data_IF_294573981912
#
_entry.id   IF_294573981912
#
_cell.length_a   1.000
_cell.length_b   1.000
_cell.length_c   1.000
_cell.angle_alpha   90.00
_cell.angle_beta   90.00
_cell.angle_gamma   90.00
#
_symmetry.space_group_name_H-M   'P 1'
#
loop_
_entity.id
_entity.type
_entity.pdbx_description
1 polymer ?
#
# COMPACT_ATOMS: atom_id res chain seq x y z
N UNK A 1 39.02 -26.22 -54.05
CA UNK A 1 37.73 -26.17 -54.07
C UNK A 1 37.44 -27.21 -52.42
N UNK A 2 36.75 -26.88 -51.32
CA UNK A 2 36.93 -27.22 -50.11
C UNK A 2 35.90 -26.10 -49.55
N UNK A 3 34.44 -26.71 -49.15
CA UNK A 3 33.69 -26.46 -47.72
C UNK A 3 32.53 -25.07 -48.02
N UNK A 4 31.90 -25.28 -48.95
CA UNK A 4 30.67 -24.82 -48.87
C UNK A 4 29.62 -25.57 -47.69
N UNK A 5 29.40 -26.54 -48.00
CA UNK A 5 29.17 -27.67 -46.99
C UNK A 5 29.87 -27.18 -45.50
N UNK A 6 31.16 -27.64 -45.47
CA UNK A 6 31.33 -27.16 -44.09
C UNK A 6 31.07 -25.73 -43.78
N UNK A 7 31.30 -25.26 -43.96
CA UNK A 7 30.76 -23.62 -43.87
C UNK A 7 28.99 -23.33 -43.15
N UNK A 8 28.23 -24.06 -43.94
CA UNK A 8 26.74 -24.75 -43.67
C UNK A 8 26.58 -24.87 -42.41
N UNK A 9 27.17 -25.97 -42.01
CA UNK A 9 27.55 -26.88 -41.36
C UNK A 9 28.45 -26.47 -39.86
N UNK A 10 29.11 -25.01 -39.98
CA UNK A 10 29.16 -24.28 -38.94
C UNK A 10 28.54 -23.42 -38.93
N UNK A 11 27.79 -22.98 -39.56
CA UNK A 11 26.84 -21.73 -39.17
C UNK A 11 25.25 -22.79 -38.52
N UNK A 12 24.88 -23.39 -38.84
CA UNK A 12 24.55 -24.89 -38.14
C UNK A 12 24.52 -25.06 -36.75
N UNK A 13 26.29 -25.26 -36.39
CA UNK A 13 26.61 -25.86 -34.92
C UNK A 13 26.44 -24.28 -34.25
N UNK A 14 27.41 -23.23 -34.93
CA UNK A 14 26.36 -22.17 -34.21
C UNK A 14 25.20 -21.49 -33.76
N UNK A 15 24.66 -21.86 -34.31
CA UNK A 15 22.91 -21.57 -33.79
C UNK A 15 22.52 -22.36 -33.16
N UNK A 16 23.33 -23.70 -33.28
CA UNK A 16 22.42 -25.21 -31.91
C UNK A 16 23.68 -24.36 -30.57
N UNK A 17 24.25 -23.99 -30.52
CA UNK A 17 25.26 -23.61 -29.75
C UNK A 17 24.89 -22.39 -28.78
N UNK A 18 24.12 -21.42 -29.78
CA UNK A 18 23.03 -20.35 -28.82
C UNK A 18 22.02 -20.27 -28.19
N UNK A 19 21.49 -21.89 -28.43
CA UNK A 19 20.29 -22.25 -27.55
C UNK A 19 20.39 -23.62 -26.63
N UNK A 20 21.52 -23.75 -26.48
CA UNK A 20 21.36 -24.61 -24.85
C UNK A 20 21.03 -24.55 -23.79
N UNK A 21 19.82 -24.64 -23.48
CA UNK A 21 18.93 -24.42 -22.66
C UNK A 21 19.94 -24.96 -21.07
N UNK A 22 19.68 -23.58 -20.32
CA UNK A 22 20.63 -24.53 -18.90
C UNK A 22 19.42 -25.53 -18.06
N UNK A 23 20.00 -26.92 -17.98
CA UNK A 23 19.59 -27.84 -17.06
C UNK A 23 19.49 -27.39 -15.52
N UNK A 24 18.28 -27.47 -14.96
CA UNK A 24 18.50 -27.34 -13.52
C UNK A 24 17.20 -28.48 -13.33
N UNK A 25 18.23 -29.36 -11.97
CA UNK A 25 17.34 -30.63 -11.65
C UNK A 25 16.16 -30.10 -10.50
N UNK A 26 15.51 -30.71 -10.37
CA UNK A 26 14.15 -30.29 -9.03
C UNK A 26 14.94 -30.41 -7.76
N UNK A 27 15.69 -31.14 -7.56
CA UNK A 27 16.06 -30.87 -6.27
C UNK A 27 16.87 -29.26 -6.72
N UNK A 28 17.69 -28.90 -7.35
CA UNK A 28 18.16 -28.09 -7.43
C UNK A 28 17.36 -26.54 -6.98
N UNK A 29 16.31 -26.89 -7.70
CA UNK A 29 15.69 -26.11 -8.45
C UNK A 29 14.30 -25.91 -6.68
N UNK A 30 14.45 -26.96 -6.37
CA UNK A 30 13.72 -26.67 -4.47
C UNK A 30 14.36 -25.85 -3.42
N UNK A 31 15.64 -26.61 -3.69
CA UNK A 31 16.29 -25.74 -2.93
C UNK A 31 16.66 -24.20 -3.04
N UNK A 32 16.86 -23.98 -4.47
CA UNK A 32 16.53 -22.87 -4.58
C UNK A 32 15.22 -21.59 -3.93
N UNK A 33 14.06 -22.50 -4.15
CA UNK A 33 13.14 -21.98 -3.74
C UNK A 33 12.58 -21.87 -2.24
N UNK A 34 13.51 -23.13 -1.81
CA UNK A 34 13.39 -22.66 -0.57
C UNK A 34 13.95 -21.56 0.34
N UNK A 35 15.15 -21.42 -0.34
CA UNK A 35 15.88 -20.36 0.11
C UNK A 35 15.51 -18.74 -0.18
N UNK A 36 14.35 -19.08 -0.68
CA UNK A 36 13.66 -17.32 -0.88
C UNK A 36 12.64 -17.14 0.28
N UNK A 37 13.54 -16.10 0.93
CA UNK A 37 12.92 -15.77 2.30
C UNK A 37 11.62 -14.19 1.77
N UNK A 38 10.26 -14.83 1.70
CA UNK A 38 9.18 -14.14 1.63
C UNK A 38 8.42 -13.93 3.05
N UNK A 39 8.51 -12.93 3.65
CA UNK A 39 8.04 -12.32 4.88
C UNK A 39 6.49 -12.47 5.18
N UNK A 40 5.75 -13.10 6.03
CA UNK A 40 4.37 -12.96 5.97
C UNK A 40 3.77 -11.46 5.94
N UNK A 41 4.61 -10.76 6.87
CA UNK A 41 3.93 -9.59 6.84
C UNK A 41 3.73 -8.69 5.04
N UNK A 42 5.05 -8.76 4.53
CA UNK A 42 4.86 -8.66 2.45
C UNK A 42 3.74 -9.27 2.40
N UNK A 43 3.27 -10.16 2.19
CA UNK A 43 2.52 -11.30 1.36
C UNK A 43 0.85 -10.54 2.37
N UNK A 44 1.25 -10.13 3.27
CA UNK A 44 -0.27 -9.66 3.92
C UNK A 44 -1.25 -8.44 4.04
N UNK A 45 0.33 -7.58 3.11
CA UNK A 45 0.05 -6.21 2.84
C UNK A 45 -0.36 -6.30 1.70
N UNK A 46 0.50 -7.04 0.78
CA UNK A 46 -0.06 -7.13 -0.71
C UNK A 46 -1.57 -7.65 -0.79
N UNK A 47 -1.85 -8.45 -0.04
CA UNK A 47 -3.38 -9.05 -0.08
C UNK A 47 -4.51 -8.10 0.59
N UNK A 48 -4.15 -7.14 1.65
CA UNK A 48 -4.22 -5.80 2.27
C UNK A 48 -4.86 -4.60 1.08
N UNK A 49 -3.83 -4.53 0.44
CA UNK A 49 -3.74 -3.08 -0.56
C UNK A 49 -4.90 -4.19 -1.62
N UNK A 50 -5.20 -5.19 -2.49
CA UNK A 50 -6.22 -5.44 -2.88
C UNK A 50 -7.43 -5.23 -2.27
N UNK A 51 -7.74 -6.23 -1.87
CA UNK A 51 -8.71 -6.22 -1.31
C UNK A 51 -9.25 -4.70 -0.56
N UNK A 52 -8.50 -3.71 -0.19
CA UNK A 52 -9.12 -2.16 -0.31
C UNK A 52 -9.11 -1.27 -1.30
N UNK A 53 -7.97 -1.41 -2.59
CA UNK A 53 -8.46 -1.12 -3.85
C UNK A 53 -9.23 -1.23 -4.41
N UNK A 54 -9.96 -2.73 -4.34
CA UNK A 54 -10.79 -2.72 -5.48
C UNK A 54 -12.17 -2.61 -4.08
N UNK A 55 -12.20 -2.62 -3.29
CA UNK A 55 -13.12 -1.91 -2.73
C UNK A 55 -14.36 -3.21 -1.65
N UNK A 56 -13.13 -4.07 -1.75
CA UNK A 56 -13.77 -5.05 -0.96
C UNK A 56 -13.70 -5.30 0.63
N UNK A 57 -14.69 -4.43 1.22
CA UNK A 57 -14.83 -3.55 2.64
C UNK A 57 -14.68 -4.96 3.74
N UNK A 58 -15.73 -6.05 3.89
CA UNK A 58 -16.17 -6.50 4.71
C UNK A 58 -15.23 -7.94 4.17
N UNK A 59 -14.43 -8.23 3.43
CA UNK A 59 -13.36 -9.10 2.93
C UNK A 59 -11.76 -8.58 3.74
N UNK A 60 -11.86 -7.61 3.30
CA UNK A 60 -10.53 -6.57 4.13
C UNK A 60 -10.25 -6.55 5.45
N UNK A 61 -11.73 -6.42 6.09
CA UNK A 61 -11.79 -6.30 8.01
C UNK A 61 -11.94 -7.87 8.14
N UNK A 62 -12.26 -8.65 7.59
CA UNK A 62 -12.36 -10.24 7.84
C UNK A 62 -10.50 -10.74 7.98
N UNK A 63 -9.91 -10.22 6.71
CA UNK A 63 -8.69 -10.64 6.31
C UNK A 63 -7.81 -9.77 7.91
N UNK A 64 -8.06 -8.55 7.82
CA UNK A 64 -7.33 -7.96 9.25
C UNK A 64 -7.55 -8.70 10.63
N UNK A 65 -8.95 -9.01 10.95
CA UNK A 65 -9.16 -9.75 12.13
C UNK A 65 -8.06 -10.76 12.15
N UNK A 66 -8.21 -11.76 10.71
CA UNK A 66 -7.62 -13.45 11.15
C UNK A 66 -6.34 -13.39 10.85
N UNK A 67 -5.77 -12.31 10.15
CA UNK A 67 -4.28 -12.09 9.89
C UNK A 67 -3.05 -11.29 10.87
N UNK A 68 -4.03 -11.18 11.93
CA UNK A 68 -3.56 -9.68 12.38
C UNK A 68 -2.46 -8.68 11.81
N UNK A 69 -2.87 -8.47 10.58
CA UNK A 69 -2.41 -7.84 9.87
C UNK A 69 -3.03 -6.52 10.55
N UNK A 70 -2.20 -5.60 11.32
CA UNK A 70 -2.71 -4.59 11.52
C UNK A 70 -2.63 -3.55 9.67
N UNK A 71 -3.75 -2.79 9.34
CA UNK A 71 -3.47 -1.95 8.60
C UNK A 71 -2.46 -0.64 9.04
N UNK A 72 -1.65 -0.23 8.40
CA UNK A 72 -1.09 1.10 9.09
C UNK A 72 -2.28 1.87 9.70
N UNK A 73 -2.45 1.78 11.28
CA UNK A 73 -3.95 1.92 11.70
C UNK A 73 -3.50 2.85 13.43
N UNK A 74 -3.63 3.81 12.74
CA UNK A 74 -3.54 5.06 13.54
C UNK A 74 -2.39 5.36 13.72
N UNK A 75 -1.17 5.67 13.63
CA UNK A 75 -0.21 6.00 13.21
C UNK A 75 0.30 7.44 12.17
N UNK A 76 -0.82 8.25 12.02
CA UNK A 76 -1.08 9.65 11.45
C UNK A 76 0.02 10.17 11.13
N UNK A 77 1.08 10.15 11.75
CA UNK A 77 2.26 10.76 11.61
C UNK A 77 3.53 10.16 10.97
N UNK A 78 3.30 8.34 11.09
CA UNK A 78 4.15 7.82 10.14
C UNK A 78 3.47 7.33 8.48
N UNK A 79 2.24 7.84 8.87
CA UNK A 79 1.45 7.87 6.96
C UNK A 79 1.76 9.01 6.29
N UNK A 80 1.97 10.32 7.25
CA UNK A 80 2.42 11.65 6.94
C UNK A 80 3.89 12.13 6.36
N UNK A 81 4.93 10.94 6.87
CA UNK A 81 6.22 11.27 6.95
C UNK A 81 6.68 10.22 5.86
N UNK A 82 5.88 9.20 5.31
CA UNK A 82 5.61 8.33 4.24
C UNK A 82 5.55 9.13 3.37
N UNK A 83 4.12 9.87 2.97
CA UNK A 83 3.08 10.47 2.32
C UNK A 83 4.74 11.39 1.85
N UNK A 84 5.16 12.23 2.80
CA UNK A 84 5.80 13.52 2.16
C UNK A 84 7.61 12.56 1.69
N UNK A 85 7.97 11.78 2.38
CA UNK A 85 9.11 10.78 1.74
C UNK A 85 8.89 10.65 0.49
N UNK A 86 7.67 10.03 0.19
CA UNK A 86 7.45 9.50 -0.97
C UNK A 86 7.08 10.57 -1.93
N UNK A 87 6.49 11.63 -1.98
CA UNK A 87 6.11 13.00 -2.39
C UNK A 87 5.69 14.08 -1.84
N UNK A 88 7.00 15.00 -1.53
CA UNK A 88 6.36 16.23 -0.32
C UNK A 88 5.68 17.34 -1.20
N UNK A 89 5.10 17.12 -2.40
CA UNK A 89 4.45 18.10 -3.14
C UNK A 89 2.88 17.25 -2.91
N UNK A 90 2.46 15.77 -2.82
CA UNK A 90 1.34 15.54 -1.92
C UNK A 90 0.28 16.35 -1.23
N UNK A 91 1.16 16.99 -0.44
CA UNK A 91 0.16 17.73 0.98
C UNK A 91 0.11 18.97 0.26
N UNK A 92 1.24 19.32 -0.33
CA UNK A 92 0.96 20.77 -0.83
C UNK A 92 0.13 21.10 -1.88
N UNK A 93 -0.52 20.05 -2.87
CA UNK A 93 -0.81 20.19 -3.83
C UNK A 93 -2.39 19.21 -3.25
N UNK A 94 -2.69 19.07 -2.53
CA UNK A 94 -4.09 18.56 -1.76
C UNK A 94 -4.36 18.99 -0.35
N UNK A 95 -4.39 20.29 0.17
CA UNK A 95 -5.00 20.94 1.20
C UNK A 95 -6.21 19.80 1.68
N UNK A 96 -7.59 19.86 1.13
CA UNK A 96 -8.18 18.88 2.33
C UNK A 96 -7.78 17.46 2.24
N UNK A 97 -6.70 16.63 1.21
CA UNK A 97 -5.75 15.57 2.31
C UNK A 97 -5.37 15.62 3.38
N UNK A 98 -4.66 16.66 3.17
CA UNK A 98 -4.06 17.41 4.42
C UNK A 98 -5.03 17.38 5.92
N UNK A 99 -5.78 18.03 5.70
CA UNK A 99 -7.14 18.53 6.65
C UNK A 99 -7.23 17.21 7.20
N UNK A 100 -7.42 16.24 6.45
CA UNK A 100 -7.99 14.88 6.66
C UNK A 100 -6.97 14.08 7.67
N UNK A 101 -5.92 14.25 7.35
CA UNK A 101 -4.63 13.42 8.28
C UNK A 101 -4.48 13.97 9.61
N UNK A 102 -4.27 15.48 9.51
CA UNK A 102 -4.32 16.28 10.69
C UNK A 102 -5.88 15.81 11.52
N UNK A 103 -7.19 15.94 11.19
CA UNK A 103 -8.15 15.69 11.36
C UNK A 103 -8.09 14.02 12.26
N UNK A 104 -7.79 13.40 11.28
CA UNK A 104 -7.25 12.48 12.12
C UNK A 104 -6.07 12.19 13.01
N UNK A 105 -5.29 12.45 13.00
CA UNK A 105 -4.42 12.70 14.48
C UNK A 105 -5.53 13.25 15.55
N UNK A 106 -5.48 14.28 15.28
CA UNK A 106 -6.64 14.72 16.50
C UNK A 106 -7.75 13.84 17.02
N UNK A 107 -8.38 13.01 16.06
CA UNK A 107 -9.09 11.59 16.21
C UNK A 107 -8.42 10.58 17.62
N UNK A 108 -6.67 10.55 17.62
CA UNK A 108 -6.57 9.96 18.02
C UNK A 108 -5.67 10.04 19.07
N UNK A 109 -5.70 11.50 19.24
CA UNK A 109 -5.16 12.24 20.83
C UNK A 109 -6.18 11.85 21.59
N UNK A 110 -7.20 12.38 21.15
CA UNK A 110 -8.79 12.28 21.81
C UNK A 110 -8.82 10.69 21.92
N UNK A 111 -9.28 9.83 21.54
CA UNK A 111 -8.67 8.30 22.23
C UNK A 111 -8.45 7.88 22.70
N UNK A 112 -6.84 8.17 22.68
CA UNK A 112 -5.41 8.08 23.36
C UNK A 112 -6.31 8.58 24.97
N UNK A 113 -7.23 9.54 25.55
CA UNK A 113 -7.16 10.41 26.49
C UNK A 113 -6.21 11.84 26.96
N UNK A 114 -5.40 12.45 25.51
CA UNK A 114 -4.94 13.17 25.73
C UNK A 114 -5.07 14.49 25.46
N UNK A 115 -5.85 15.18 26.06
CA UNK A 115 -6.68 15.90 25.94
C UNK A 115 -5.81 17.54 25.87
N UNK A 116 -5.22 17.55 26.49
CA UNK A 116 -4.55 18.86 26.81
C UNK A 116 -3.88 19.19 25.09
N UNK A 117 -2.74 18.03 24.45
CA UNK A 117 -2.49 17.66 23.48
C UNK A 117 -3.22 17.66 22.55
N UNK A 118 -4.73 17.48 22.29
CA UNK A 118 -5.13 17.50 21.42
C UNK A 118 -5.98 19.11 21.43
N UNK A 119 -6.35 19.60 22.52
CA UNK A 119 -6.12 20.52 22.39
C UNK A 119 -5.73 21.56 21.70
N UNK A 120 -4.06 21.66 22.26
CA UNK A 120 -3.13 22.41 21.99
C UNK A 120 -2.74 22.32 20.42
N UNK A 121 -3.19 20.73 19.93
CA UNK A 121 -2.69 20.73 18.36
C UNK A 121 -4.05 20.98 17.43
N UNK A 122 -5.47 21.42 18.13
CA UNK A 122 -6.89 21.52 17.08
C UNK A 122 -6.71 23.41 17.07
N UNK A 123 -5.76 23.66 18.06
CA UNK A 123 -5.96 25.60 18.16
C UNK A 123 -4.74 25.63 17.28
N UNK A 124 -3.48 24.85 17.16
CA UNK A 124 -1.96 25.25 16.64
C UNK A 124 -2.63 25.42 15.04
N UNK A 125 -2.80 24.11 14.64
CA UNK A 125 -2.65 23.14 13.58
C UNK A 125 -3.83 23.30 12.60
N UNK A 126 -5.30 23.20 13.58
CA UNK A 126 -6.35 23.36 12.53
C UNK A 126 -7.55 24.52 12.47
N UNK A 127 -7.45 25.02 13.58
CA UNK A 127 -8.09 26.21 13.82
C UNK A 127 -7.94 27.35 12.60
N UNK A 128 -6.85 27.75 12.44
CA UNK A 128 -6.58 28.79 10.92
C UNK A 128 -7.06 28.09 9.96
N UNK A 129 -7.06 27.05 9.70
CA UNK A 129 -8.01 26.09 8.01
C UNK A 129 -9.15 26.00 8.72
N UNK A 130 -9.76 25.81 9.78
CA UNK A 130 -11.21 25.95 10.01
C UNK A 130 -11.35 27.65 9.48
N UNK A 131 -10.48 28.75 9.64
CA UNK A 131 -11.37 29.81 9.28
C UNK A 131 -11.29 30.02 7.86
N UNK A 132 -10.84 29.15 7.61
CA UNK A 132 -10.11 29.55 5.77
C UNK A 132 -11.21 29.22 4.77
N UNK A 133 -11.84 27.62 5.45
CA UNK A 133 -12.99 26.89 4.97
C UNK A 133 -14.09 26.43 6.11
N UNK A 134 -15.25 26.97 5.50
CA UNK A 134 -16.04 26.78 6.52
C UNK A 134 -16.78 25.21 6.54
N UNK A 135 -16.46 24.42 5.45
CA UNK A 135 -17.02 23.07 5.56
C UNK A 135 -16.08 22.25 6.63
N UNK A 136 -14.80 22.32 6.70
CA UNK A 136 -13.87 21.88 7.51
C UNK A 136 -13.85 22.64 8.73
N UNK A 137 -14.52 23.66 9.36
CA UNK A 137 -14.93 24.14 10.69
C UNK A 137 -15.86 23.40 11.32
N UNK A 138 -16.97 23.16 10.16
CA UNK A 138 -18.02 22.38 10.91
C UNK A 138 -17.74 21.18 11.34
N UNK A 139 -16.50 20.13 10.68
CA UNK A 139 -15.90 18.96 10.89
C UNK A 139 -15.39 19.05 11.99
N UNK A 140 -14.37 20.26 12.57
CA UNK A 140 -13.24 20.23 13.58
C UNK A 140 -14.46 20.51 14.47
N UNK A 141 -15.51 21.24 14.64
CA UNK A 141 -16.50 21.56 15.59
C UNK A 141 -17.13 20.20 16.11
N UNK A 142 -17.73 19.46 15.65
CA UNK A 142 -17.94 18.12 15.54
C UNK A 142 -16.97 17.39 16.70
N UNK A 143 -15.65 17.41 15.95
CA UNK A 143 -14.32 16.25 16.61
C UNK A 143 -14.11 17.28 18.18
N UNK A 144 -14.01 18.18 18.20
CA UNK A 144 -13.74 19.06 19.27
C UNK A 144 -15.12 19.05 20.29
N UNK A 145 -16.33 18.63 20.09
CA UNK A 145 -16.99 18.85 20.72
C UNK A 145 -17.45 17.47 21.54
N UNK A 146 -16.34 16.17 20.63
CA UNK A 146 -16.26 14.68 21.81
C UNK A 146 -15.19 15.54 22.90
N UNK A 147 -14.75 16.33 23.27
CA UNK A 147 -13.89 16.07 24.34
C UNK A 147 -14.47 16.89 25.54
N UNK A 148 -15.79 17.14 24.92
CA UNK A 148 -16.79 18.10 25.68
C UNK A 148 -17.87 16.65 26.53
N UNK A 149 -17.76 15.46 25.67
CA UNK A 149 -18.40 14.31 26.41
C UNK A 149 -17.22 12.95 27.49
N UNK A 150 -17.75 12.85 28.74
CA UNK A 150 -17.12 11.91 29.72
C UNK A 150 -17.24 10.59 29.27
N UNK A 151 -18.15 9.93 28.10
CA UNK A 151 -18.35 8.87 27.37
C UNK A 151 -18.67 8.60 25.98
N UNK A 152 -17.56 9.26 25.25
CA UNK A 152 -17.59 9.44 23.77
C UNK A 152 -18.14 8.14 22.90
N UNK A 153 -18.03 6.78 23.79
CA UNK A 153 -18.58 5.89 22.83
C UNK A 153 -20.11 5.55 22.73
N UNK A 154 -20.91 6.75 23.68
CA UNK A 154 -22.49 6.97 24.09
C UNK A 154 -23.18 7.68 22.93
N UNK A 155 -22.09 8.87 22.69
CA UNK A 155 -22.80 10.06 21.78
C UNK A 155 -23.42 9.56 20.33
N UNK A 156 -23.86 10.26 19.72
CA UNK A 156 -23.96 10.89 18.34
C UNK A 156 -23.41 11.06 17.13
N UNK A 157 -22.26 11.18 17.75
CA UNK A 157 -20.85 11.58 16.88
C UNK A 157 -19.78 10.87 17.41
N UNK A 158 -20.12 9.56 18.25
CA UNK A 158 -18.96 8.32 18.22
C UNK A 158 -18.57 7.74 16.88
N UNK A 159 -19.65 7.86 15.97
CA UNK A 159 -19.30 7.19 14.62
C UNK A 159 -17.91 8.14 13.79
N UNK A 160 -17.49 9.17 14.26
CA UNK A 160 -16.40 9.75 13.57
C UNK A 160 -14.97 9.27 14.80
N UNK A 161 -15.14 8.49 15.75
CA UNK A 161 -14.54 7.24 16.25
C UNK A 161 -14.00 6.00 15.80
N UNK A 162 -15.43 5.53 14.93
CA UNK A 162 -15.25 4.56 14.07
C UNK A 162 -13.84 4.03 13.42
N UNK A 163 -13.90 2.41 13.15
CA UNK A 163 -12.67 2.24 12.37
C UNK A 163 -12.78 2.65 11.11
N UNK A 164 -14.63 3.01 10.50
CA UNK A 164 -14.63 3.45 9.56
C UNK A 164 -14.34 4.73 8.79
N UNK A 165 -14.21 5.59 9.63
CA UNK A 165 -13.03 6.41 9.02
C UNK A 165 -11.75 7.06 9.34
N UNK A 166 -11.00 6.29 10.02
CA UNK A 166 -9.96 5.81 9.18
C UNK A 166 -9.48 5.27 8.44
N UNK A 167 -10.41 3.92 7.83
CA UNK A 167 -10.30 3.24 6.81
C UNK A 167 -10.83 4.60 5.38
N UNK A 168 -11.68 5.67 5.74
CA UNK A 168 -12.33 6.56 4.76
C UNK A 168 -10.46 7.32 4.71
N UNK A 169 -10.24 7.46 5.42
CA UNK A 169 -8.63 8.68 5.71
C UNK A 169 -7.66 7.77 4.83
N UNK A 170 -7.24 6.08 5.14
CA UNK A 170 -6.50 5.92 4.44
C UNK A 170 -6.77 6.02 2.84
N UNK A 171 -7.78 5.31 2.97
CA UNK A 171 -8.30 5.28 1.29
C UNK A 171 -7.85 6.65 0.21
N UNK A 172 -8.27 7.74 1.19
CA UNK A 172 -7.85 9.29 0.24
C UNK A 172 -6.53 9.45 0.46
N UNK A 173 -5.99 8.83 1.29
CA UNK A 173 -3.90 8.89 1.03
C UNK A 173 -3.68 8.10 0.05
N UNK A 174 -4.18 6.69 0.10
CA UNK A 174 -3.95 5.60 -0.91
C UNK A 174 -3.81 6.01 -2.14
N UNK A 175 -5.00 7.08 -2.44
CA UNK A 175 -5.82 7.25 -3.51
C UNK A 175 -4.68 8.83 -4.25
N UNK A 176 -4.49 9.34 -3.35
CA UNK A 176 -3.65 10.33 -3.68
C UNK A 176 -2.16 10.06 -4.09
N UNK A 177 -1.59 9.08 -3.19
CA UNK A 177 0.37 8.38 -3.06
C UNK A 177 -0.47 7.96 -4.96
N UNK A 178 -1.39 7.12 -4.94
CA UNK A 178 -1.40 6.52 -6.51
C UNK A 178 -1.11 7.47 -7.69
N UNK A 179 -2.41 8.13 -7.24
CA UNK A 179 -2.06 9.94 -8.10
C UNK A 179 -1.15 10.03 -8.60
N UNK A 180 0.04 10.69 -7.66
CA UNK A 180 1.12 11.48 -7.57
C UNK A 180 2.05 10.44 -7.94
N UNK A 181 2.05 9.27 -8.50
CA UNK A 181 3.02 8.21 -8.50
C UNK A 181 2.86 7.50 -10.33
N UNK A 182 1.93 8.51 -10.66
CA UNK A 182 1.58 7.81 -12.06
C UNK A 182 1.43 6.01 -12.02
N UNK A 183 1.01 6.06 -10.94
CA UNK A 183 0.47 4.52 -10.96
C UNK A 183 -1.04 4.28 -10.66
N UNK A 184 -1.38 3.41 -11.65
CA UNK A 184 -2.64 3.33 -11.86
C UNK A 184 -3.81 3.14 -10.87
N UNK A 185 -4.50 3.37 -10.84
CA UNK A 185 -5.88 2.90 -9.37
C UNK A 185 -5.93 1.54 -9.46
N UNK A 186 -5.11 0.79 -10.24
CA UNK A 186 -4.77 -0.63 -10.02
C UNK A 186 -4.37 -1.14 -8.87
N UNK A 187 -4.66 -2.05 -8.47
CA UNK A 187 -4.42 -3.23 -7.12
C UNK A 187 -2.71 -3.72 -7.46
N UNK A 188 -1.64 -4.19 -6.46
CA UNK A 188 -0.26 -4.06 -7.02
C UNK A 188 -0.22 -5.68 -7.02
N UNK A 189 -1.37 -5.95 -6.90
CA UNK A 189 -1.09 -8.17 -7.07
C UNK A 189 -1.43 -8.37 -8.38
N UNK A 190 -2.18 -7.55 -9.23
CA UNK A 190 -2.38 -8.01 -10.86
C UNK A 190 -0.87 -7.69 -11.73
N UNK A 191 0.19 -6.42 -10.70
CA UNK A 191 1.26 -6.05 -11.97
C UNK A 191 2.23 -6.84 -11.50
N UNK A 192 2.33 -7.39 -9.93
CA UNK A 192 3.24 -8.70 -9.82
C UNK A 192 2.61 -10.18 -10.67
N UNK A 193 1.39 -10.36 -10.37
CA UNK A 193 1.34 -11.66 -11.28
C UNK A 193 1.76 -11.59 -13.31
N UNK A 194 1.30 -10.32 -13.86
CA UNK A 194 1.99 -10.07 -15.24
C UNK A 194 3.12 -10.24 -15.21
N UNK A 195 4.18 -9.92 -13.92
CA UNK A 195 5.29 -10.04 -13.88
C UNK A 195 6.39 -11.14 -13.54
N UNK A 196 5.31 -11.94 -12.93
CA UNK A 196 5.68 -13.17 -12.44
C UNK A 196 5.66 -14.61 -13.62
N UNK A 197 4.30 -13.78 -14.70
CA UNK A 197 4.34 -14.46 -16.19
C UNK A 197 5.31 -14.40 -16.71
N UNK A 198 5.62 -13.16 -17.10
CA UNK A 198 6.90 -13.07 -18.02
C UNK A 198 8.15 -13.09 -17.23
N UNK A 199 8.09 -13.84 -16.17
CA UNK A 199 10.10 -14.22 -15.79
C UNK A 199 9.23 -15.06 -16.02
N UNK A 200 8.18 -16.13 -15.80
CA UNK A 200 8.30 -18.12 -16.07
C UNK A 200 8.22 -17.79 -17.40
N UNK A 201 8.17 -17.15 -18.36
CA UNK A 201 8.13 -17.70 -19.65
C UNK A 201 9.43 -17.18 -20.34
N UNK A 202 10.07 -15.78 -19.80
CA UNK A 202 12.03 -16.14 -19.87
C UNK A 202 12.15 -17.06 -19.66
N UNK A 203 12.29 -17.79 -17.75
CA UNK A 203 13.02 -18.77 -17.56
C UNK A 203 12.57 -20.16 -18.60
N UNK A 204 11.95 -20.22 -19.28
CA UNK A 204 11.29 -21.53 -19.77
C UNK A 204 11.84 -21.63 -21.33
N UNK A 205 12.23 -20.21 -21.91
CA UNK A 205 13.18 -19.90 -22.80
C UNK A 205 14.73 -19.74 -22.22
N UNK A 206 15.27 -20.13 -21.43
CA UNK A 206 16.53 -20.45 -21.03
C UNK A 206 17.08 -21.13 -20.09
N UNK A 207 16.02 -22.38 -19.40
CA UNK A 207 16.29 -23.29 -18.47
C UNK A 207 15.42 -24.03 -18.98
N UNK A 208 15.79 -25.18 -18.85
CA UNK A 208 14.65 -27.04 -18.09
C UNK A 208 14.70 -27.13 -17.28
N UNK A 209 14.05 -27.47 -16.56
CA UNK A 209 13.50 -28.11 -15.09
C UNK A 209 13.04 -29.75 -15.52
N UNK A 210 14.11 -30.57 -15.25
CA UNK A 210 14.34 -31.90 -14.91
C UNK A 210 12.99 -32.17 -13.61
N UNK A 211 12.25 -32.84 -14.33
CA UNK A 211 11.06 -33.94 -13.54
C UNK A 211 11.72 -34.70 -12.81
#
# INVERSE_FOLDING_TARGET
MLNGSVRCGMYLMLLDMATSKKVITREEWEKKLNDVKIRKEDMNRLVMNFLVTVGYVEAAEKFRKESGTDLHAGNVEDAIEKVNDLNPEILDTNPQLFFHLQQQRLIELIRNGKVEEALEFAQEELAPRGEENQSFLEELEKIVALLAFEDVSNCSIGELLDVSQRLKTASEVNAAILTSQSHEKDPKLPSLLKMLIWAQNQLGEKAVILA
#
